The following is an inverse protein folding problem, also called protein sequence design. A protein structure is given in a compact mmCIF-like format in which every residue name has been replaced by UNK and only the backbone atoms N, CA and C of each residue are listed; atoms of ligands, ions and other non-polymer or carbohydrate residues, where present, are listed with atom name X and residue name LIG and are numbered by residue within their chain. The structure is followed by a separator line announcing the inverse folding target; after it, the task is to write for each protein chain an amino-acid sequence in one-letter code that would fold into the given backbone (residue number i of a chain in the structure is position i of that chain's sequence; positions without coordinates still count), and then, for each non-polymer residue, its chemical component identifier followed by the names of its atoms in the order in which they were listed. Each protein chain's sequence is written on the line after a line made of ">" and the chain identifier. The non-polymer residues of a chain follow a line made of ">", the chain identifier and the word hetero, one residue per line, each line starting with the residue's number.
data_IF_272548113085
#
_entry.id   IF_272548113085
#
_cell.length_a   1.000
_cell.length_b   1.000
_cell.length_c   1.000
_cell.angle_alpha   90.00
_cell.angle_beta   90.00
_cell.angle_gamma   90.00
#
_symmetry.space_group_name_H-M   'P 1'
#
loop_
_entity.id
_entity.type
_entity.pdbx_description
1 polymer ?
#
# COMPACT_ATOMS: atom_id res chain seq x y z
N UNK A 1 57.24 36.91 -17.77
CA UNK A 1 57.26 35.63 -18.47
C UNK A 1 55.77 34.85 -17.49
N UNK A 2 54.92 34.59 -17.86
CA UNK A 2 53.90 33.75 -17.13
C UNK A 2 53.37 32.70 -17.15
N UNK A 3 54.00 31.40 -16.60
CA UNK A 3 53.49 30.21 -16.87
C UNK A 3 53.21 29.18 -15.78
N UNK A 4 52.89 29.96 -14.85
CA UNK A 4 53.04 29.06 -13.55
C UNK A 4 51.26 29.31 -12.97
N UNK A 5 50.62 30.38 -13.33
CA UNK A 5 49.28 30.73 -13.03
C UNK A 5 48.06 29.89 -13.45
N UNK A 6 48.11 29.19 -14.71
CA UNK A 6 47.41 28.77 -16.09
C UNK A 6 46.97 27.38 -15.29
N UNK A 7 47.90 26.29 -14.47
CA UNK A 7 47.50 25.16 -14.33
C UNK A 7 46.97 24.81 -13.08
N UNK A 8 46.44 25.76 -11.79
CA UNK A 8 45.81 26.23 -10.53
C UNK A 8 44.75 26.25 -10.98
N UNK A 9 44.46 27.47 -11.89
CA UNK A 9 43.08 27.54 -12.44
C UNK A 9 41.82 26.52 -13.40
N UNK A 10 42.77 25.89 -14.25
CA UNK A 10 42.06 24.69 -14.49
C UNK A 10 42.14 23.47 -13.83
N UNK A 11 42.37 23.36 -12.54
CA UNK A 11 41.91 22.33 -11.73
C UNK A 11 40.86 22.56 -11.03
N UNK A 12 40.44 23.65 -10.52
CA UNK A 12 39.41 24.39 -10.15
C UNK A 12 38.19 23.95 -10.96
N UNK A 13 38.37 24.47 -12.26
CA UNK A 13 37.01 24.62 -13.22
C UNK A 13 36.43 22.79 -13.24
N UNK A 14 37.31 21.75 -12.86
CA UNK A 14 36.57 20.64 -13.16
C UNK A 14 35.70 20.11 -12.28
N UNK A 15 35.67 20.89 -11.21
CA UNK A 15 34.99 20.55 -10.33
C UNK A 15 33.09 21.01 -9.99
N UNK A 16 33.23 21.59 -11.70
CA UNK A 16 31.65 21.59 -11.88
C UNK A 16 30.89 20.79 -13.15
N UNK A 17 31.12 19.43 -13.37
CA UNK A 17 30.47 18.48 -14.36
C UNK A 17 29.78 18.11 -13.65
N UNK A 18 28.48 17.47 -13.88
CA UNK A 18 27.49 16.47 -13.86
C UNK A 18 26.86 16.36 -12.18
N UNK A 19 26.42 17.46 -11.63
CA UNK A 19 25.30 16.94 -10.29
C UNK A 19 23.89 17.45 -11.88
N UNK A 20 23.82 17.27 -12.93
CA UNK A 20 22.46 17.05 -13.16
C UNK A 20 22.19 15.46 -12.50
N UNK A 21 21.12 15.73 -11.78
CA UNK A 21 20.81 14.76 -10.80
C UNK A 21 19.81 14.08 -12.05
N UNK A 22 19.75 12.87 -12.70
CA UNK A 22 18.93 12.42 -14.06
C UNK A 22 17.07 13.08 -13.16
N UNK A 23 16.52 13.94 -13.76
CA UNK A 23 15.29 14.32 -13.78
C UNK A 23 14.54 12.75 -14.31
N UNK A 24 14.58 11.61 -13.57
CA UNK A 24 13.90 10.55 -14.12
C UNK A 24 12.33 10.59 -14.02
N UNK A 25 12.25 11.72 -14.91
CA UNK A 25 11.06 11.34 -15.57
C UNK A 25 10.82 9.80 -16.34
N UNK A 26 10.84 8.59 -15.27
CA UNK A 26 10.50 7.77 -15.66
C UNK A 26 8.66 7.97 -15.48
N UNK A 27 8.27 7.48 -16.83
CA UNK A 27 6.90 6.39 -16.89
C UNK A 27 6.86 5.25 -16.24
N UNK A 28 6.29 5.56 -14.87
CA UNK A 28 6.67 5.04 -13.78
C UNK A 28 5.85 3.47 -14.49
N UNK A 29 6.50 2.67 -15.22
CA UNK A 29 6.05 1.10 -15.77
C UNK A 29 4.76 0.63 -14.34
N UNK A 30 3.83 0.42 -14.42
CA UNK A 30 2.70 0.01 -13.63
C UNK A 30 2.72 -1.46 -13.28
N UNK A 31 2.97 -1.52 -12.18
CA UNK A 31 3.06 -3.01 -11.28
C UNK A 31 1.81 -3.81 -11.87
N UNK A 32 2.04 -4.54 -12.60
CA UNK A 32 1.02 -5.61 -13.24
C UNK A 32 1.02 -7.02 -11.99
N UNK A 33 -0.44 -7.09 -11.88
CA UNK A 33 -0.68 -8.30 -11.10
C UNK A 33 -2.14 -9.36 -11.63
N UNK A 34 -2.08 -10.60 -11.24
CA UNK A 34 -3.52 -10.95 -12.17
C UNK A 34 -4.48 -10.61 -11.29
N UNK A 35 -5.77 -10.24 -12.03
CA UNK A 35 -6.95 -10.22 -11.38
C UNK A 35 -7.72 -11.84 -10.68
N UNK A 36 -7.87 -11.78 -9.81
CA UNK A 36 -8.02 -13.17 -8.79
C UNK A 36 -9.52 -13.39 -8.07
N UNK A 37 -10.61 -13.05 -8.95
CA UNK A 37 -11.49 -13.00 -8.17
C UNK A 37 -12.46 -13.75 -7.16
N UNK A 38 -11.46 -14.81 -7.08
CA UNK A 38 -11.88 -16.15 -6.07
C UNK A 38 -10.98 -15.82 -4.56
N UNK A 39 -10.67 -14.52 -4.24
CA UNK A 39 -9.55 -13.97 -3.07
C UNK A 39 -10.64 -13.11 -2.63
N UNK A 40 -11.37 -12.65 -3.04
CA UNK A 40 -12.43 -11.79 -2.91
C UNK A 40 -13.92 -12.73 -2.28
N UNK A 41 -13.98 -14.14 -2.12
CA UNK A 41 -15.10 -15.01 -1.56
C UNK A 41 -15.29 -14.43 -0.70
N UNK A 42 -16.44 -13.84 0.24
CA UNK A 42 -16.86 -13.08 1.27
C UNK A 42 -17.87 -14.60 2.19
N UNK A 43 -17.66 -15.80 1.34
CA UNK A 43 -18.54 -17.00 2.17
C UNK A 43 -17.95 -17.26 3.49
N UNK A 44 -16.25 -17.47 3.59
CA UNK A 44 -15.66 -17.42 4.92
C UNK A 44 -15.84 -16.46 5.99
N UNK A 45 -16.64 -15.50 5.48
CA UNK A 45 -17.37 -14.66 6.75
C UNK A 45 -18.19 -15.24 7.51
N UNK A 46 -19.33 -16.27 7.09
CA UNK A 46 -20.21 -16.74 7.35
C UNK A 46 -20.19 -17.60 8.64
N UNK A 47 -18.74 -18.00 8.66
CA UNK A 47 -18.27 -18.57 9.92
C UNK A 47 -18.33 -17.55 11.36
N UNK A 48 -18.10 -16.17 10.92
CA UNK A 48 -18.16 -14.97 12.25
C UNK A 48 -18.52 -14.79 12.34
N UNK A 49 -19.19 -15.08 13.74
CA UNK A 49 -20.35 -14.19 14.81
C UNK A 49 -20.37 -12.94 14.57
N UNK A 50 -18.85 -12.06 15.18
CA UNK A 50 -18.64 -11.25 15.02
C UNK A 50 -17.76 -10.28 14.26
N UNK A 51 -18.27 -8.63 13.80
CA UNK A 51 -17.48 -8.69 12.69
C UNK A 51 -17.63 -6.73 13.12
N UNK A 52 -16.49 -6.31 13.13
CA UNK A 52 -16.52 -4.96 13.92
C UNK A 52 -16.92 -4.39 12.68
N UNK A 53 -17.83 -2.95 12.75
CA UNK A 53 -18.34 -2.26 13.09
C UNK A 53 -17.31 -1.13 11.83
N UNK A 54 -17.34 -0.80 10.96
CA UNK A 54 -17.23 0.20 10.07
C UNK A 54 -17.71 1.61 9.73
N UNK A 55 -16.99 2.67 9.88
CA UNK A 55 -18.49 3.76 9.92
C UNK A 55 -19.01 4.08 8.45
N UNK A 56 -18.23 3.55 7.49
CA UNK A 56 -18.76 3.03 5.81
C UNK A 56 -19.87 2.39 5.57
N UNK A 57 -20.00 1.88 6.45
CA UNK A 57 -20.76 0.45 6.44
C UNK A 57 -20.51 -0.86 6.62
N UNK A 58 -21.63 -1.73 6.39
CA UNK A 58 -21.20 -3.36 6.60
C UNK A 58 -20.09 -3.93 5.68
N UNK A 59 -20.90 -3.31 4.28
CA UNK A 59 -19.87 -3.83 3.21
C UNK A 59 -18.02 -4.05 3.37
N UNK A 60 -17.77 -2.25 3.93
CA UNK A 60 -16.61 -2.24 4.07
C UNK A 60 -15.86 -3.08 5.27
N UNK A 61 -17.12 -3.08 6.46
CA UNK A 61 -16.39 -4.02 7.81
C UNK A 61 -16.24 -5.16 7.34
N UNK A 62 -16.94 -6.17 6.43
CA UNK A 62 -17.05 -7.04 6.11
C UNK A 62 -15.54 -7.31 4.80
N UNK A 63 -15.10 -6.66 4.24
CA UNK A 63 -13.95 -7.06 3.51
C UNK A 63 -12.68 -6.53 4.48
N UNK A 64 -12.75 -5.88 5.43
CA UNK A 64 -11.75 -5.46 6.54
C UNK A 64 -11.46 -6.86 6.94
N UNK A 65 -12.70 -7.10 7.23
CA UNK A 65 -12.09 -8.56 8.16
C UNK A 65 -11.80 -9.79 7.09
N UNK A 66 -12.28 -9.45 5.87
CA UNK A 66 -11.79 -10.59 5.07
C UNK A 66 -10.26 -10.45 4.90
N UNK A 67 -10.30 -8.91 4.52
CA UNK A 67 -8.36 -8.49 4.37
C UNK A 67 -7.79 -8.76 5.68
N UNK A 68 -8.37 -8.77 6.70
CA UNK A 68 -7.67 -9.78 8.13
C UNK A 68 -7.27 -10.62 7.98
N UNK A 69 -8.34 -12.02 7.54
CA UNK A 69 -8.37 -13.26 7.45
C UNK A 69 -7.60 -13.47 6.41
N UNK A 70 -7.65 -13.03 5.44
CA UNK A 70 -6.09 -13.17 4.30
C UNK A 70 -4.74 -12.96 4.96
N UNK A 71 -4.59 -12.37 5.47
CA UNK A 71 -3.27 -11.77 6.02
C UNK A 71 -2.50 -11.73 7.19
N UNK A 72 -3.47 -11.94 8.29
CA UNK A 72 -3.27 -12.73 9.31
C UNK A 72 -3.46 -14.71 9.61
N UNK A 73 -2.20 -14.91 9.72
CA UNK A 73 -2.12 -16.35 10.54
C UNK A 73 -2.23 -16.35 12.14
N UNK A 74 -2.99 -17.07 12.92
CA UNK A 74 -3.05 -17.45 13.66
C UNK A 74 -2.25 -18.84 14.10
N UNK A 75 -1.59 -18.70 14.90
CA UNK A 75 -0.63 -20.07 15.33
C UNK A 75 -1.31 -20.49 17.27
N UNK A 76 -1.64 -21.44 17.06
CA UNK A 76 -2.45 -21.78 18.00
C UNK A 76 -1.39 -22.09 19.41
N UNK A 77 -2.48 -21.33 20.67
CA UNK A 77 -1.31 -21.79 21.76
C UNK A 77 -1.01 -23.52 22.02
N UNK A 78 0.39 -23.61 22.20
CA UNK A 78 0.74 -24.88 22.28
C UNK A 78 1.60 -24.80 24.41
N UNK A 79 1.96 -26.38 23.87
CA UNK A 79 2.19 -26.56 25.93
C UNK A 79 3.11 -25.79 26.44
N UNK A 80 4.41 -25.37 25.85
CA UNK A 80 5.00 -24.23 25.94
C UNK A 80 5.00 -22.84 25.32
N UNK A 81 3.47 -22.30 25.14
CA UNK A 81 3.10 -21.01 25.27
C UNK A 81 1.64 -20.65 25.21
N UNK A 82 1.31 -20.40 26.24
CA UNK A 82 -0.02 -20.05 26.35
C UNK A 82 -0.75 -19.16 25.94
N UNK A 83 -0.29 -18.54 24.64
CA UNK A 83 -0.99 -17.38 23.98
C UNK A 83 -0.96 -17.56 22.36
N UNK A 84 -1.70 -17.07 22.00
CA UNK A 84 -2.35 -17.56 19.87
C UNK A 84 -0.83 -16.21 19.71
N UNK A 85 -0.06 -16.85 18.83
CA UNK A 85 0.72 -15.94 18.40
C UNK A 85 0.45 -15.99 16.85
N UNK A 86 -0.01 -14.56 16.47
CA UNK A 86 -0.54 -13.34 15.62
C UNK A 86 0.45 -13.54 13.93
N UNK A 87 0.95 -14.11 13.31
CA UNK A 87 1.73 -13.78 12.13
C UNK A 87 0.93 -13.05 11.02
N UNK A 88 1.52 -12.07 10.80
CA UNK A 88 0.94 -10.95 9.49
C UNK A 88 2.17 -11.39 8.46
N UNK A 89 1.43 -11.74 7.21
CA UNK A 89 2.30 -11.94 5.92
C UNK A 89 2.10 -10.25 5.11
N UNK A 90 3.31 -10.29 4.25
CA UNK A 90 2.97 -9.12 3.26
C UNK A 90 3.13 -7.99 4.28
N UNK A 91 3.82 -7.24 5.35
CA UNK A 91 3.39 -6.64 6.21
C UNK A 91 3.13 -5.13 5.88
N UNK A 92 4.37 -5.17 4.89
CA UNK A 92 4.04 -3.42 4.13
C UNK A 92 2.72 -3.16 3.44
N UNK A 93 2.21 -4.11 2.87
CA UNK A 93 0.80 -4.22 1.75
C UNK A 93 0.02 -3.70 3.23
N UNK A 94 -0.25 -5.04 4.45
CA UNK A 94 -1.11 -4.94 5.13
C UNK A 94 -1.39 -3.41 6.05
N UNK A 95 0.12 -3.21 6.12
CA UNK A 95 -0.01 -1.73 7.29
C UNK A 95 0.13 -0.71 6.65
N UNK A 96 0.39 -0.88 4.82
CA UNK A 96 -0.29 0.43 3.98
C UNK A 96 -1.57 0.80 3.85
N UNK A 97 -2.26 -0.28 3.87
CA UNK A 97 -3.89 -0.47 4.01
C UNK A 97 -4.45 0.06 5.25
N UNK A 98 -3.68 -0.01 6.68
CA UNK A 98 -4.41 0.34 7.72
C UNK A 98 -4.00 1.74 7.85
N UNK A 99 -3.67 2.70 7.12
CA UNK A 99 -3.58 3.54 7.00
C UNK A 99 -4.61 4.29 6.28
N UNK A 100 -5.26 3.47 5.46
CA UNK A 100 -6.50 4.11 4.80
C UNK A 100 -8.03 3.66 5.85
N UNK A 101 -7.58 2.96 5.84
CA UNK A 101 -9.04 1.85 6.84
C UNK A 101 -9.16 2.45 7.61
N UNK A 102 -8.04 3.59 8.91
CA UNK A 102 -8.22 3.84 9.72
C UNK A 102 -9.76 5.34 9.91
N UNK A 103 -10.76 4.83 10.59
CA UNK A 103 -11.65 5.96 10.31
C UNK A 103 -11.36 7.63 10.09
N UNK A 104 -10.10 7.98 10.35
CA UNK A 104 -9.95 9.13 10.89
C UNK A 104 -9.28 9.76 9.13
N UNK A 105 -8.96 8.70 8.54
CA UNK A 105 -8.47 9.20 6.83
C UNK A 105 -9.60 9.64 6.17
N UNK A 106 -10.54 8.89 6.37
CA UNK A 106 -11.82 9.76 5.07
C UNK A 106 -12.83 9.98 5.90
N UNK A 107 -12.92 10.28 7.29
CA UNK A 107 -13.31 10.97 8.69
C UNK A 107 -12.88 12.90 7.97
N UNK A 108 -11.74 13.06 7.74
CA UNK A 108 -11.49 14.39 7.29
C UNK A 108 -11.77 14.59 6.73
N UNK A 109 -11.16 13.65 5.21
CA UNK A 109 -11.78 13.95 3.91
C UNK A 109 -13.13 14.52 3.40
N UNK A 110 -14.41 13.44 4.34
CA UNK A 110 -15.73 14.09 4.22
C UNK A 110 -15.86 15.15 5.28
N UNK A 111 -15.51 15.58 6.18
CA UNK A 111 -15.54 16.47 7.09
C UNK A 111 -15.31 18.07 6.08
N UNK A 112 -14.06 18.21 5.45
CA UNK A 112 -14.11 18.91 4.55
C UNK A 112 -15.06 19.47 3.43
N UNK A 113 -15.72 18.42 2.96
CA UNK A 113 -16.27 17.98 1.92
C UNK A 113 -15.93 18.07 0.82
N UNK A 114 -14.17 17.18 0.74
CA UNK A 114 -13.11 17.01 -0.29
C UNK A 114 -13.90 15.88 -1.32
N UNK A 115 -14.76 14.87 -0.10
CA UNK A 115 -15.14 13.87 -1.16
C UNK A 115 -16.85 13.24 -0.16
N UNK A 116 -17.81 12.69 -0.42
CA UNK A 116 -18.52 11.90 -0.34
C UNK A 116 -18.62 11.13 0.37
N UNK A 117 -19.46 10.64 1.43
CA UNK A 117 -19.43 8.96 1.90
C UNK A 117 -19.31 7.82 1.11
N UNK A 118 -20.38 8.00 -0.22
CA UNK A 118 -20.42 7.03 -1.10
C UNK A 118 -18.87 6.83 -2.01
N UNK A 119 -18.71 8.17 -2.69
CA UNK A 119 -17.12 7.89 -2.89
C UNK A 119 -15.99 7.46 -2.12
N UNK A 120 -16.21 7.78 -0.78
CA UNK A 120 -15.15 6.89 0.02
C UNK A 120 -15.24 5.47 0.30
N UNK A 121 -16.71 5.38 0.47
CA UNK A 121 -17.18 3.81 0.50
C UNK A 121 -16.53 3.01 -0.93
N UNK A 122 -16.54 3.63 -2.20
CA UNK A 122 -16.24 3.14 -3.34
C UNK A 122 -15.06 2.96 -3.28
N UNK A 123 -14.01 4.01 -3.19
CA UNK A 123 -12.58 4.31 -2.80
C UNK A 123 -11.84 3.18 -2.08
N UNK A 124 -12.69 3.10 -0.96
CA UNK A 124 -12.18 1.87 0.15
C UNK A 124 -12.51 0.38 0.07
N UNK A 125 -13.34 0.29 -1.17
CA UNK A 125 -13.83 -1.12 -1.61
C UNK A 125 -12.66 -1.81 -2.29
N UNK A 126 -12.43 -0.61 -3.75
CA UNK A 126 -11.74 -1.14 -4.70
C UNK A 126 -10.67 -0.90 -3.90
N UNK A 127 -9.98 -0.64 -2.77
CA UNK A 127 -8.34 -0.76 -2.46
C UNK A 127 -8.58 -1.82 -1.62
N UNK A 128 -9.41 -2.40 -0.98
CA UNK A 128 -9.22 -3.18 -0.29
C UNK A 128 -9.24 -4.73 -0.95
N UNK A 129 -10.18 -4.62 -2.30
CA UNK A 129 -9.91 -5.73 -2.98
C UNK A 129 -8.85 -5.90 -3.86
N UNK A 130 -7.97 -4.63 -4.77
CA UNK A 130 -7.04 -4.85 -5.18
C UNK A 130 -5.62 -5.42 -3.65
N UNK A 131 -6.09 -4.80 -2.42
CA UNK A 131 -4.90 -5.64 -1.32
C UNK A 131 -5.43 -7.13 -1.25
N UNK A 132 -6.47 -7.69 -1.25
CA UNK A 132 -6.77 -9.25 -0.91
C UNK A 132 -6.19 -9.90 -2.38
N UNK A 133 -6.05 -9.58 -3.83
CA UNK A 133 -5.92 -10.15 -4.57
C UNK A 133 -4.69 -10.43 -4.71
N UNK A 134 -3.64 -9.23 -4.09
CA UNK A 134 -2.45 -9.44 -3.84
C UNK A 134 -1.49 -10.56 -3.29
N UNK A 135 -2.29 -11.09 -2.03
CA UNK A 135 -2.33 -11.99 -1.12
C UNK A 135 -1.12 -13.49 -1.90
N UNK A 136 -1.46 -13.73 -3.03
CA UNK A 136 -1.05 -14.47 -3.56
C UNK A 136 -0.24 -14.82 -5.09
N UNK A 137 0.40 -13.54 -4.62
CA UNK A 137 1.04 -13.05 -5.71
C UNK A 137 2.37 -12.57 -5.57
N UNK A 138 3.34 -12.22 -6.73
CA UNK A 138 4.59 -11.67 -6.05
C UNK A 138 4.55 -10.33 -5.81
N UNK A 139 4.98 -9.99 -4.82
CA UNK A 139 4.95 -8.45 -4.20
C UNK A 139 6.38 -7.47 -4.29
N UNK A 140 7.31 -8.23 -4.68
CA UNK A 140 8.67 -7.57 -3.44
C UNK A 140 8.39 -6.17 -4.05
N UNK A 141 8.71 -5.81 -5.20
CA UNK A 141 8.60 -4.54 -5.62
C UNK A 141 7.60 -3.46 -4.83
N UNK A 142 6.49 -4.06 -5.09
CA UNK A 142 5.02 -3.49 -4.19
C UNK A 142 5.69 -3.00 -2.73
N UNK A 143 5.56 -4.54 -2.60
CA UNK A 143 6.24 -4.11 -0.58
C UNK A 143 7.46 -3.11 -0.51
N UNK A 144 8.35 -3.05 -1.66
CA UNK A 144 9.87 -2.14 -1.33
C UNK A 144 8.88 -0.74 -1.37
N UNK A 145 8.44 -0.15 -2.49
CA UNK A 145 7.16 0.47 -2.54
C UNK A 145 6.42 1.20 -0.90
N UNK A 146 5.82 0.33 -0.70
CA UNK A 146 5.21 0.65 0.57
C UNK A 146 5.99 0.96 1.70
N UNK A 147 7.20 0.12 1.69
CA UNK A 147 8.15 0.85 3.09
C UNK A 147 8.23 1.98 3.27
N UNK A 148 8.35 2.79 2.42
CA UNK A 148 8.44 4.38 1.56
C UNK A 148 7.47 5.11 2.55
N UNK A 149 6.44 4.52 2.57
CA UNK A 149 5.24 5.87 2.34
C UNK A 149 4.88 5.94 3.79
N UNK A 150 4.39 6.82 4.02
CA UNK A 150 4.05 8.02 5.12
C UNK A 150 2.85 8.00 5.83
N UNK A 151 1.92 8.21 4.68
CA UNK A 151 0.40 8.56 4.99
C UNK A 151 -0.39 7.75 3.90
N UNK A 152 -1.85 7.68 4.23
CA UNK A 152 -2.83 7.61 3.38
C UNK A 152 -3.16 7.50 2.23
N UNK A 153 -2.56 8.87 2.02
CA UNK A 153 -2.88 9.58 0.60
C UNK A 153 -1.99 9.21 -0.52
N UNK A 154 -0.86 9.03 0.07
CA UNK A 154 0.40 8.06 -1.02
C UNK A 154 -0.11 6.72 -1.17
N UNK A 155 -0.39 5.97 -0.05
CA UNK A 155 -1.24 4.59 -0.49
C UNK A 155 -2.56 4.33 -1.69
N UNK A 156 -3.29 5.49 -1.14
CA UNK A 156 -4.31 5.06 -2.89
C UNK A 156 -3.62 5.74 -3.74
N UNK A 157 -2.31 6.56 -4.18
CA UNK A 157 -1.92 6.65 -5.22
C UNK A 157 -1.24 5.92 -5.54
N UNK A 158 -0.36 4.98 -4.97
CA UNK A 158 -0.30 3.87 -5.17
C UNK A 158 -0.86 2.60 -5.97
N UNK A 159 -2.29 2.56 -5.08
CA UNK A 159 -3.13 1.66 -5.31
C UNK A 159 -3.73 2.29 -6.86
N UNK A 160 -4.33 3.18 -6.47
CA UNK A 160 -4.94 3.40 -7.81
C UNK A 160 -4.00 3.51 -9.25
N UNK A 161 -2.72 4.28 -9.38
CA UNK A 161 -2.08 5.15 -10.24
C UNK A 161 -1.05 3.81 -10.54
N UNK A 162 -0.30 2.96 -10.03
CA UNK A 162 0.75 2.54 -10.09
C UNK A 162 0.55 0.66 -9.94
N UNK A 163 -0.51 0.41 -9.60
CA UNK A 163 -1.54 -0.98 -10.08
C UNK A 163 -2.20 -1.06 -11.30
N UNK A 164 -1.72 -2.36 -11.98
CA UNK A 164 -2.61 -2.80 -12.88
C UNK A 164 -3.02 -4.25 -12.56
N UNK A 165 -4.55 -4.36 -13.01
CA UNK A 165 -4.95 -5.86 -12.85
C UNK A 165 -4.74 -6.12 -13.70
N UNK A 166 -4.40 -7.79 -14.10
CA UNK A 166 -4.70 -8.33 -16.26
C UNK A 166 -5.80 -9.10 -15.56
N UNK A 167 -6.57 -8.89 -16.50
CA UNK A 167 -7.58 -10.33 -17.12
C UNK A 167 -7.48 -10.81 -18.26
N UNK A 168 -7.62 -12.43 -17.36
CA UNK A 168 -7.32 -13.49 -18.64
C UNK A 168 -8.70 -14.20 -19.04
#
# INVERSE_FOLDING_TARGET
>A
MPLINIFVAMKKLFLLLSVSFLSYNGISQKLEFDFIASSLNETILDDYQFIKSHFLGNEVARKVKLLDLTYKWEDPPTPTRSTTLVKIEKQPIYFAIRKVINPKFYKNKIKTKSMSKDEAKSEMMEILDIAIMLRYQETDELESILRGIENGDQVLEVFKNQIELIYF
#
